data_IF_945028353234
#
_entry.id   IF_945028353234
#
_cell.length_a   1.000
_cell.length_b   1.000
_cell.length_c   1.000
_cell.angle_alpha   90.00
_cell.angle_beta   90.00
_cell.angle_gamma   90.00
#
_symmetry.space_group_name_H-M   'P 1'
#
loop_
_entity.id
_entity.type
_entity.pdbx_description
1 polymer ?
#
# COMPACT_ATOMS: atom_id res chain seq x y z
N UNK A 1 27.10 -24.89 -17.46
CA UNK A 1 26.54 -25.36 -15.60
C UNK A 1 26.33 -23.76 -15.29
N UNK A 2 27.74 -23.13 -15.44
CA UNK A 2 27.41 -21.63 -14.57
C UNK A 2 26.69 -20.59 -15.38
N UNK A 3 27.09 -20.67 -16.73
CA UNK A 3 25.94 -19.15 -17.38
C UNK A 3 24.61 -19.75 -17.27
N UNK A 4 24.16 -20.30 -17.58
CA UNK A 4 22.85 -20.55 -17.34
C UNK A 4 22.03 -20.00 -15.56
N UNK A 5 22.91 -20.68 -14.70
CA UNK A 5 22.66 -20.17 -13.29
C UNK A 5 22.59 -18.82 -13.04
N UNK A 6 23.39 -18.06 -13.47
CA UNK A 6 24.00 -16.62 -14.10
C UNK A 6 22.76 -16.09 -14.19
N UNK A 7 22.38 -16.46 -15.24
CA UNK A 7 21.36 -15.82 -16.09
C UNK A 7 19.45 -15.79 -15.68
N UNK A 8 19.70 -17.35 -14.72
CA UNK A 8 18.62 -17.75 -14.53
C UNK A 8 18.17 -16.46 -12.86
N UNK A 9 19.41 -16.23 -12.51
CA UNK A 9 19.64 -15.59 -11.29
C UNK A 9 19.56 -14.05 -11.72
N UNK A 10 19.82 -13.53 -12.66
CA UNK A 10 19.54 -12.15 -13.18
C UNK A 10 18.32 -12.23 -13.46
N UNK A 11 17.36 -12.93 -14.14
CA UNK A 11 15.75 -12.61 -14.55
C UNK A 11 14.93 -12.93 -13.10
N UNK A 12 15.39 -13.69 -12.39
CA UNK A 12 14.88 -13.70 -10.52
C UNK A 12 14.92 -12.41 -9.91
N UNK A 13 16.42 -11.89 -10.25
CA UNK A 13 16.46 -10.66 -9.45
C UNK A 13 15.59 -9.25 -10.33
N UNK A 14 15.59 -9.46 -11.55
CA UNK A 14 14.61 -8.46 -12.31
C UNK A 14 13.13 -8.65 -11.59
N UNK A 15 12.64 -9.72 -11.32
CA UNK A 15 10.94 -9.88 -10.33
C UNK A 15 11.42 -9.35 -9.28
N UNK A 16 12.06 -9.89 -8.42
CA UNK A 16 12.30 -9.93 -6.90
C UNK A 16 12.64 -8.60 -6.68
N UNK A 17 13.43 -8.08 -7.52
CA UNK A 17 13.57 -5.95 -7.36
C UNK A 17 12.69 -4.92 -7.68
N UNK A 18 12.28 -4.95 -8.70
CA UNK A 18 10.65 -5.14 -9.49
C UNK A 18 10.18 -4.62 -7.95
N UNK A 19 9.64 -5.85 -7.45
CA UNK A 19 8.71 -6.08 -6.62
C UNK A 19 9.10 -5.51 -5.05
N UNK A 20 10.19 -5.70 -4.71
CA UNK A 20 10.60 -5.30 -3.09
C UNK A 20 11.09 -3.55 -3.59
N UNK A 21 11.21 -3.01 -4.92
CA UNK A 21 11.19 -1.63 -4.68
C UNK A 21 9.83 -1.25 -4.71
N UNK A 22 9.04 -1.26 -4.76
CA UNK A 22 7.39 -1.05 -5.30
C UNK A 22 6.63 -1.32 -4.53
N UNK A 23 6.94 -2.35 -2.89
CA UNK A 23 6.25 -2.89 -1.92
C UNK A 23 6.35 -1.38 -0.72
N UNK A 24 5.43 -1.17 -0.09
CA UNK A 24 5.02 0.26 0.19
C UNK A 24 5.92 -0.02 1.43
N UNK A 25 6.15 -0.78 2.75
CA UNK A 25 6.60 -1.06 3.73
C UNK A 25 8.00 -1.12 3.13
N UNK A 26 8.56 -1.39 2.39
CA UNK A 26 10.26 -1.65 2.05
C UNK A 26 10.64 -0.33 1.21
N UNK A 27 9.30 0.59 0.46
CA UNK A 27 9.80 1.36 -0.45
C UNK A 27 10.34 2.71 0.50
N UNK A 28 9.97 3.16 1.88
CA UNK A 28 10.21 4.51 2.13
C UNK A 28 11.68 4.43 2.25
N UNK A 29 12.23 5.59 2.72
CA UNK A 29 13.68 5.97 3.06
C UNK A 29 14.38 5.71 3.91
N UNK A 30 13.48 4.77 4.93
CA UNK A 30 14.04 3.91 6.41
C UNK A 30 15.01 3.00 6.02
N UNK A 31 14.54 2.19 4.58
CA UNK A 31 15.39 0.83 4.32
C UNK A 31 16.25 1.63 2.79
N UNK A 32 17.64 1.62 2.95
CA UNK A 32 18.88 1.80 2.57
C UNK A 32 18.25 0.85 0.80
N UNK A 33 18.62 1.70 -0.29
CA UNK A 33 18.68 1.45 -1.80
C UNK A 33 19.55 0.25 -1.75
N UNK A 34 20.59 -0.17 -1.16
CA UNK A 34 21.91 -1.10 -0.88
C UNK A 34 21.40 -2.06 -0.25
N UNK A 35 20.28 -2.25 0.82
CA UNK A 35 19.57 -3.58 1.74
C UNK A 35 18.94 -3.71 0.93
N UNK A 36 18.31 -3.37 0.50
CA UNK A 36 17.30 -4.21 -0.65
C UNK A 36 17.76 -4.77 -1.93
N UNK A 37 18.66 -3.95 -2.32
CA UNK A 37 19.37 -4.82 -3.51
C UNK A 37 19.87 -6.44 -3.01
N UNK A 38 20.80 -6.28 -1.73
CA UNK A 38 21.35 -7.46 -1.51
C UNK A 38 20.50 -8.20 -0.99
N UNK A 39 19.12 -8.35 -0.31
CA UNK A 39 17.98 -8.75 -0.05
C UNK A 39 17.38 -9.25 -1.49
N UNK A 40 17.33 -9.09 -2.55
CA UNK A 40 16.88 -9.17 -3.68
C UNK A 40 17.63 -10.19 -4.08
N UNK A 41 19.15 -9.90 -4.26
CA UNK A 41 20.08 -11.00 -4.61
C UNK A 41 20.23 -12.13 -3.79
N UNK A 42 20.40 -12.14 -2.87
CA UNK A 42 19.78 -13.43 -1.54
C UNK A 42 18.42 -14.09 -2.00
N UNK A 43 17.67 -13.70 -2.24
CA UNK A 43 16.51 -14.46 -2.66
C UNK A 43 16.39 -15.33 -4.01
N UNK A 44 16.98 -14.22 -5.02
CA UNK A 44 17.01 -14.56 -6.29
C UNK A 44 17.68 -15.78 -6.61
N UNK A 45 18.82 -15.82 -5.44
CA UNK A 45 19.96 -17.27 -5.93
C UNK A 45 18.88 -18.49 -5.60
N UNK A 46 18.40 -18.28 -4.35
CA UNK A 46 17.12 -19.32 -4.32
C UNK A 46 16.50 -19.93 -4.94
N UNK A 47 15.88 -19.08 -5.80
CA UNK A 47 15.03 -19.38 -6.73
C UNK A 47 15.61 -19.76 -8.36
N UNK A 48 16.73 -19.42 -8.53
CA UNK A 48 17.41 -19.63 -9.66
C UNK A 48 17.09 -21.07 -10.78
N UNK A 49 16.93 -22.40 -9.87
CA UNK A 49 16.38 -23.10 -10.66
C UNK A 49 15.17 -23.44 -11.03
N UNK A 50 14.37 -22.28 -10.77
CA UNK A 50 13.03 -22.60 -11.13
C UNK A 50 12.84 -21.63 -12.30
N UNK A 51 13.81 -20.74 -12.76
CA UNK A 51 13.74 -19.66 -14.00
C UNK A 51 13.96 -20.71 -14.98
N UNK A 52 13.19 -20.58 -15.97
CA UNK A 52 13.59 -21.70 -17.18
C UNK A 52 14.35 -20.75 -18.16
N UNK A 53 15.25 -21.03 -18.65
CA UNK A 53 16.02 -19.97 -19.52
C UNK A 53 16.08 -20.34 -20.93
N UNK A 54 15.56 -21.68 -20.88
CA UNK A 54 15.95 -22.64 -22.36
C UNK A 54 15.57 -22.01 -24.07
N UNK A 55 14.89 -20.85 -23.68
CA UNK A 55 14.34 -19.85 -24.55
C UNK A 55 14.97 -18.95 -24.72
N UNK A 56 15.93 -18.36 -24.44
CA UNK A 56 16.55 -17.68 -24.73
C UNK A 56 18.33 -17.63 -25.51
N UNK A 57 17.72 -17.21 -26.76
CA UNK A 57 19.18 -17.47 -28.08
C UNK A 57 19.43 -16.06 -28.06
N UNK A 58 18.68 -14.74 -28.16
CA UNK A 58 19.26 -13.89 -29.10
C UNK A 58 19.00 -12.51 -28.05
N UNK A 59 19.96 -11.76 -27.80
CA UNK A 59 19.89 -10.26 -27.15
C UNK A 59 18.59 -9.65 -27.02
N UNK A 60 18.03 -9.77 -28.25
CA UNK A 60 16.26 -9.37 -28.38
C UNK A 60 15.27 -10.08 -26.82
N UNK A 61 15.88 -11.79 -27.03
CA UNK A 61 15.29 -12.16 -26.08
C UNK A 61 15.34 -11.81 -24.67
N UNK A 62 16.67 -11.85 -24.23
CA UNK A 62 17.08 -11.77 -23.11
C UNK A 62 16.62 -10.13 -22.79
N UNK A 63 16.34 -9.20 -23.55
CA UNK A 63 15.49 -8.11 -23.33
C UNK A 63 14.42 -8.02 -22.97
N UNK A 64 13.53 -8.56 -23.53
CA UNK A 64 12.31 -8.86 -24.04
C UNK A 64 11.93 -10.05 -22.56
N UNK A 65 12.84 -11.05 -21.96
CA UNK A 65 12.32 -11.65 -21.00
C UNK A 65 12.43 -10.96 -19.56
N UNK A 66 13.55 -9.94 -19.54
CA UNK A 66 13.92 -8.96 -18.77
C UNK A 66 12.99 -8.18 -18.47
N UNK A 67 12.30 -7.45 -19.32
CA UNK A 67 11.47 -6.69 -19.56
C UNK A 67 9.51 -7.24 -18.81
N UNK A 68 9.18 -8.74 -19.05
CA UNK A 68 8.47 -9.41 -18.64
C UNK A 68 8.62 -9.85 -17.35
N UNK A 69 9.82 -10.16 -16.78
CA UNK A 69 9.90 -10.56 -15.50
C UNK A 69 9.55 -9.13 -14.33
N UNK A 70 10.36 -7.63 -14.82
CA UNK A 70 10.00 -6.36 -14.44
C UNK A 70 8.59 -6.23 -14.41
N UNK A 71 8.08 -6.43 -15.15
CA UNK A 71 6.32 -6.35 -15.39
C UNK A 71 5.46 -7.35 -14.77
N UNK A 72 6.17 -8.48 -14.20
CA UNK A 72 5.03 -9.09 -13.02
C UNK A 72 5.44 -8.46 -12.02
N UNK A 73 6.72 -8.40 -11.41
CA UNK A 73 6.98 -7.94 -10.14
C UNK A 73 5.91 -6.85 -9.91
N UNK A 74 6.27 -6.10 -10.81
CA UNK A 74 5.56 -4.34 -10.87
C UNK A 74 3.92 -4.87 -10.35
N UNK A 75 3.36 -5.85 -11.05
CA UNK A 75 2.10 -5.88 -11.24
C UNK A 75 1.66 -6.59 -10.12
N UNK A 76 2.38 -7.29 -9.31
CA UNK A 76 2.51 -8.27 -7.86
C UNK A 76 2.05 -7.24 -7.02
N UNK A 77 3.52 -5.92 -7.20
CA UNK A 77 3.82 -5.32 -5.85
C UNK A 77 2.33 -4.04 -6.26
N UNK A 78 1.80 -3.87 -7.50
CA UNK A 78 1.11 -2.80 -7.28
C UNK A 78 -0.23 -3.04 -6.48
N UNK A 79 -1.12 -4.08 -6.63
CA UNK A 79 -1.80 -4.47 -5.61
C UNK A 79 -1.65 -4.64 -4.53
N UNK A 80 -0.95 -4.50 -3.73
CA UNK A 80 -0.26 -4.28 -2.33
C UNK A 80 -0.24 -2.68 -1.84
N UNK A 81 0.38 -2.29 -3.03
CA UNK A 81 0.51 -0.84 -3.07
C UNK A 81 -0.75 -0.04 -2.94
N UNK A 82 -1.85 -0.17 -3.48
CA UNK A 82 -3.21 0.26 -3.57
C UNK A 82 -4.07 -0.10 -1.98
N UNK A 83 -4.04 -1.35 -1.83
CA UNK A 83 -4.74 -2.07 -0.63
C UNK A 83 -3.98 -1.25 0.16
N UNK A 84 -2.47 -1.11 0.43
CA UNK A 84 -1.49 -0.40 1.56
C UNK A 84 -1.95 1.29 1.89
N UNK A 85 -2.49 2.04 0.80
CA UNK A 85 -2.89 2.68 0.62
C UNK A 85 -4.24 3.60 0.87
N UNK A 86 -5.03 2.52 1.57
CA UNK A 86 -6.13 2.63 2.19
C UNK A 86 -5.96 3.42 3.87
N UNK A 87 -5.41 2.68 4.53
CA UNK A 87 -5.03 3.77 6.09
C UNK A 87 -4.47 4.60 6.38
N UNK A 88 -3.22 5.02 4.78
CA UNK A 88 -2.96 6.37 4.37
C UNK A 88 -4.03 6.98 4.04
N UNK A 89 -5.05 6.76 2.89
CA UNK A 89 -6.01 7.82 2.46
C UNK A 89 -7.22 8.16 3.69
N UNK A 90 -7.62 6.96 4.43
CA UNK A 90 -8.52 7.36 5.54
C UNK A 90 -8.00 8.53 6.58
N UNK A 91 -6.40 8.14 6.93
CA UNK A 91 -5.71 9.07 7.84
C UNK A 91 -5.87 10.56 7.20
N UNK A 92 -5.98 10.84 5.43
CA UNK A 92 -5.84 12.21 5.16
C UNK A 92 -6.65 12.67 5.10
N UNK A 93 -8.13 11.89 4.83
CA UNK A 93 -9.46 12.31 5.16
C UNK A 93 -9.56 12.84 6.39
N UNK A 94 -9.15 12.01 7.15
CA UNK A 94 -9.39 12.86 8.64
C UNK A 94 -8.83 14.13 8.94
N UNK A 95 -7.57 14.07 8.74
CA UNK A 95 -6.39 15.18 8.90
C UNK A 95 -7.11 16.11 8.38
N UNK A 96 -7.64 16.07 6.95
CA UNK A 96 -8.54 17.24 6.28
C UNK A 96 -9.43 17.80 7.11
N UNK A 97 -10.27 16.95 7.36
CA UNK A 97 -11.86 17.21 8.51
C UNK A 97 -11.58 17.79 9.49
N UNK A 98 -10.49 17.51 10.49
CA UNK A 98 -10.23 18.18 11.83
C UNK A 98 -9.70 19.53 11.51
N UNK A 99 -8.28 19.73 10.33
CA UNK A 99 -8.15 21.10 10.13
C UNK A 99 -6.98 21.36 10.21
N UNK A 100 -5.99 19.86 10.91
CA UNK A 100 -4.39 20.10 10.68
C UNK A 100 -3.79 20.12 9.66
N UNK A 101 -4.35 19.39 8.23
CA UNK A 101 -3.50 19.54 7.53
C UNK A 101 -3.26 21.34 6.83
N UNK A 102 -4.18 22.23 7.16
CA UNK A 102 -4.32 23.94 7.05
C UNK A 102 -3.34 24.16 7.73
N UNK A 103 -2.48 23.63 8.93
CA UNK A 103 -0.96 24.58 9.37
C UNK A 103 0.07 24.04 8.77
N UNK A 104 0.18 22.83 7.90
CA UNK A 104 0.91 22.39 7.03
C UNK A 104 0.93 23.63 5.27
N UNK A 105 -0.23 23.45 4.72
CA UNK A 105 -0.32 24.38 3.90
C UNK A 105 0.12 26.30 3.87
N UNK A 106 0.46 26.17 4.56
CA UNK A 106 1.39 27.91 5.19
C UNK A 106 2.74 27.58 4.85
N UNK A 107 3.31 26.02 4.79
CA UNK A 107 4.98 25.86 4.89
C UNK A 107 5.31 25.56 3.22
N UNK A 108 4.91 26.09 1.95
CA UNK A 108 5.43 25.75 0.99
C UNK A 108 6.31 25.29 0.39
N UNK A 109 7.83 25.44 1.81
CA UNK A 109 9.38 24.87 1.39
C UNK A 109 8.85 22.96 2.20
N UNK A 110 8.01 22.67 3.19
CA UNK A 110 7.57 21.15 3.20
C UNK A 110 7.20 20.69 2.03
N UNK A 111 7.80 20.23 1.60
CA UNK A 111 7.51 19.23 0.04
C UNK A 111 6.82 17.86 0.34
N UNK A 112 6.51 17.61 1.49
CA UNK A 112 5.58 16.60 2.17
C UNK A 112 4.66 16.76 1.98
N UNK A 113 3.80 16.12 1.45
CA UNK A 113 2.02 15.37 0.79
C UNK A 113 1.40 15.32 1.90
N UNK A 114 2.42 14.13 2.95
CA UNK A 114 2.29 13.22 3.59
C UNK A 114 1.51 14.17 5.36
N UNK A 115 0.55 13.68 5.62
CA UNK A 115 -0.46 14.23 7.18
C UNK A 115 0.09 13.41 8.24
N UNK A 116 -0.16 13.80 9.21
CA UNK A 116 0.10 13.81 10.49
C UNK A 116 -0.22 12.28 10.46
N UNK A 117 -1.98 12.55 10.62
CA UNK A 117 -2.74 11.02 10.74
C UNK A 117 -2.66 10.01 9.88
N UNK A 118 -2.20 10.33 8.28
CA UNK A 118 -1.53 9.06 7.25
C UNK A 118 -0.47 8.74 7.70
N UNK A 119 0.62 9.31 8.05
CA UNK A 119 1.53 8.82 8.79
C UNK A 119 1.04 7.80 9.89
N UNK A 120 0.52 8.26 10.95
CA UNK A 120 -0.02 7.31 12.33
C UNK A 120 -0.72 6.28 11.60
N UNK A 121 -1.49 6.04 10.78
CA UNK A 121 -2.60 5.37 10.05
C UNK A 121 -1.66 4.16 9.68
N UNK A 122 -1.03 4.64 9.03
CA UNK A 122 0.30 3.90 7.84
C UNK A 122 1.59 2.73 9.14
N UNK A 123 1.70 3.52 10.03
CA UNK A 123 2.43 3.32 10.93
C UNK A 123 1.91 2.16 12.17
N UNK A 124 0.24 2.25 12.29
CA UNK A 124 -0.35 1.11 12.84
C UNK A 124 -0.76 -0.06 12.53
N UNK A 125 -1.14 0.05 10.66
CA UNK A 125 -1.40 -0.66 10.05
C UNK A 125 -0.18 -1.67 9.93
N UNK A 126 0.74 -1.45 9.81
CA UNK A 126 2.54 -1.84 9.47
C UNK A 126 2.67 -2.76 10.46
N UNK A 127 2.54 -2.20 11.98
CA UNK A 127 2.61 -2.81 13.21
C UNK A 127 1.52 -4.13 13.27
N UNK A 128 -0.01 -4.19 12.68
CA UNK A 128 -0.63 -5.19 12.49
C UNK A 128 -0.30 -6.14 11.48
N UNK A 129 -0.05 -5.43 10.41
CA UNK A 129 0.64 -6.86 9.56
C UNK A 129 1.64 -7.57 9.94
N UNK A 130 3.09 -7.04 10.31
CA UNK A 130 3.81 -7.23 10.94
C UNK A 130 3.16 -8.56 11.81
N UNK A 131 2.91 -8.00 12.86
CA UNK A 131 2.05 -9.02 14.22
C UNK A 131 1.19 -10.26 12.98
N UNK A 132 0.42 -10.60 11.65
CA UNK A 132 0.13 -10.93 11.04
C UNK A 132 1.28 -12.37 10.76
N UNK A 133 2.19 -11.91 10.38
CA UNK A 133 3.34 -12.07 9.56
C UNK A 133 3.20 -12.39 8.52
N UNK A 134 2.72 -10.55 7.99
CA UNK A 134 2.50 -10.28 6.35
C UNK A 134 3.77 -10.60 5.61
N UNK A 135 4.95 -9.99 6.16
CA UNK A 135 6.17 -10.01 5.85
C UNK A 135 6.93 -11.60 4.99
N UNK A 136 6.30 -12.49 5.74
CA UNK A 136 6.66 -14.06 5.33
C UNK A 136 5.54 -14.21 4.21
N UNK A 137 4.26 -13.97 4.75
CA UNK A 137 3.60 -14.28 3.42
C UNK A 137 3.95 -13.55 2.14
N UNK A 138 4.02 -12.46 1.93
CA UNK A 138 4.77 -11.45 0.56
C UNK A 138 6.28 -12.02 0.12
N UNK A 139 7.11 -12.43 0.83
CA UNK A 139 7.86 -13.74 0.29
C UNK A 139 8.15 -14.90 -0.22
N UNK A 140 6.72 -15.54 0.55
CA UNK A 140 6.68 -16.75 0.11
C UNK A 140 5.95 -16.65 -1.40
N UNK A 141 5.31 -16.03 -1.29
CA UNK A 141 4.13 -15.90 -2.12
C UNK A 141 4.83 -15.38 -4.01
N UNK A 142 6.01 -14.51 -3.60
CA UNK A 142 7.25 -14.20 -4.40
C UNK A 142 8.03 -15.35 -5.06
N UNK A 143 8.26 -15.81 -4.35
CA UNK A 143 9.30 -17.22 -4.30
C UNK A 143 7.92 -18.19 -5.05
N UNK A 144 6.97 -18.46 -4.77
CA UNK A 144 6.04 -19.48 -6.12
C UNK A 144 5.84 -18.77 -6.77
N UNK A 145 5.67 -17.44 -7.34
CA UNK A 145 5.43 -16.76 -8.40
C UNK A 145 6.38 -17.38 -9.50
N UNK A 146 7.82 -17.89 -9.30
CA UNK A 146 8.63 -18.59 -10.00
C UNK A 146 7.96 -19.73 -11.17
N UNK A 147 7.22 -20.77 -10.10
CA UNK A 147 6.91 -21.92 -10.57
C UNK A 147 5.94 -21.76 -12.23
N UNK A 148 5.10 -20.23 -12.02
CA UNK A 148 4.04 -20.22 -13.48
C UNK A 148 4.57 -19.24 -13.67
N UNK A 149 5.52 -19.23 -14.47
CA UNK A 149 6.44 -17.93 -15.44
C UNK A 149 6.15 -17.90 -16.47
N UNK A 150 5.13 -18.75 -17.18
CA UNK A 150 3.98 -19.02 -18.60
C UNK A 150 3.13 -17.80 -18.46
N UNK A 151 2.59 -17.20 -17.18
CA UNK A 151 1.35 -16.20 -17.52
C UNK A 151 1.30 -14.98 -17.92
N UNK A 152 2.82 -14.50 -18.73
CA UNK A 152 2.52 -13.57 -19.21
C UNK A 152 1.52 -13.33 -20.17
N UNK A 153 1.33 -14.13 -21.23
CA UNK A 153 -0.09 -13.61 -21.82
C UNK A 153 -1.51 -13.53 -21.34
N UNK A 154 -1.91 -13.62 -20.07
CA UNK A 154 -2.69 -13.38 -19.07
C UNK A 154 -2.50 -12.46 -18.43
N UNK A 155 -1.05 -11.75 -18.68
CA UNK A 155 -1.32 -9.91 -17.82
C UNK A 155 -2.06 -9.10 -18.60
N UNK A 156 -2.22 -9.60 -19.98
CA UNK A 156 -2.30 -8.18 -21.02
C UNK A 156 -3.85 -8.86 -21.31
N UNK A 157 -4.45 -9.42 -20.51
CA UNK A 157 -6.12 -9.90 -20.59
C UNK A 157 -7.26 -8.75 -19.59
N UNK A 158 -8.15 -8.43 -20.32
CA UNK A 158 -8.67 -7.32 -20.17
C UNK A 158 -9.48 -7.50 -18.19
N UNK A 159 -9.40 -9.14 -18.09
CA UNK A 159 -10.05 -9.28 -16.67
C UNK A 159 -8.80 -8.78 -15.62
N UNK A 160 -7.54 -8.85 -15.94
CA UNK A 160 -6.32 -8.27 -15.09
C UNK A 160 -6.69 -6.70 -14.76
N UNK A 161 -7.36 -5.98 -15.76
CA UNK A 161 -7.44 -4.29 -15.68
C UNK A 161 -8.55 -4.32 -14.98
N UNK A 162 -9.94 -5.12 -14.91
CA UNK A 162 -10.90 -4.97 -14.67
C UNK A 162 -10.49 -5.19 -12.83
N UNK A 163 -9.97 -6.41 -12.60
CA UNK A 163 -9.64 -6.54 -11.36
C UNK A 163 -8.65 -5.78 -10.76
N UNK A 164 -7.61 -4.63 -11.32
CA UNK A 164 -7.11 -3.85 -10.76
C UNK A 164 -7.74 -2.82 -10.19
N UNK A 165 -8.79 -2.32 -11.32
CA UNK A 165 -10.47 -1.22 -11.26
C UNK A 165 -10.89 -1.53 -9.97
N UNK A 166 -11.07 -2.85 -9.87
CA UNK A 166 -12.28 -3.48 -8.76
C UNK A 166 -11.18 -3.12 -7.52
N UNK A 167 -10.27 -3.43 -7.58
CA UNK A 167 -9.46 -3.06 -6.42
C UNK A 167 -9.12 -1.76 -5.97
N UNK A 168 -9.05 -0.58 -7.12
CA UNK A 168 -8.89 0.48 -6.74
C UNK A 168 -10.09 1.04 -6.31
N UNK A 169 -11.33 0.77 -6.81
CA UNK A 169 -12.53 1.37 -6.08
C UNK A 169 -12.51 0.70 -4.74
N UNK A 170 -12.64 -0.82 -4.61
CA UNK A 170 -12.37 -1.12 -2.94
C UNK A 170 -11.56 -0.36 -2.22
N UNK A 171 -10.35 0.34 -2.76
CA UNK A 171 -9.65 0.82 -1.54
C UNK A 171 -10.27 2.27 -1.41
N UNK A 172 -10.63 2.79 -2.10
CA UNK A 172 -11.24 4.35 -2.05
C UNK A 172 -12.65 4.30 -1.53
N UNK A 173 -13.39 3.35 -1.67
CA UNK A 173 -14.89 2.77 -0.61
C UNK A 173 -14.37 2.74 0.57
N UNK A 174 -13.40 1.81 0.95
CA UNK A 174 -12.46 1.17 2.17
C UNK A 174 -12.22 2.54 2.78
N UNK A 175 -11.48 3.06 2.38
CA UNK A 175 -10.95 4.58 3.17
C UNK A 175 -11.81 5.23 3.58
N UNK A 176 -13.20 5.57 2.74
CA UNK A 176 -13.83 6.36 3.27
C UNK A 176 -14.75 5.98 4.34
N UNK A 177 -15.17 5.10 4.26
CA UNK A 177 -15.64 4.09 5.39
C UNK A 177 -15.17 4.02 6.78
N UNK A 178 -13.59 3.61 6.66
CA UNK A 178 -12.88 3.94 7.52
C UNK A 178 -13.02 5.38 8.56
N UNK A 179 -12.75 6.16 7.66
CA UNK A 179 -12.76 7.94 8.09
C UNK A 179 -14.23 8.38 7.92
N UNK A 180 -15.33 7.68 7.99
CA UNK A 180 -16.45 7.80 7.77
C UNK A 180 -17.67 8.05 9.48
N UNK A 181 -17.70 7.49 10.01
CA UNK A 181 -17.73 7.54 11.88
C UNK A 181 -17.51 8.49 12.26
N UNK A 182 -16.02 9.02 12.40
CA UNK A 182 -15.42 9.92 12.81
C UNK A 182 -15.77 11.39 12.32
N UNK A 183 -15.76 11.55 10.47
CA UNK A 183 -16.49 12.60 10.05
C UNK A 183 -17.91 13.07 10.20
N UNK A 184 -18.46 12.18 10.68
CA UNK A 184 -20.44 12.14 10.88
C UNK A 184 -19.91 12.69 12.54
N UNK A 185 -19.38 12.77 13.55
CA UNK A 185 -18.95 13.49 14.65
C UNK A 185 -18.21 14.49 14.68
N UNK A 186 -17.50 14.77 13.77
CA UNK A 186 -17.01 16.42 13.56
C UNK A 186 -18.25 16.94 12.83
N UNK A 187 -18.77 16.57 11.72
CA UNK A 187 -19.99 17.02 11.34
C UNK A 187 -20.98 17.25 12.54
N UNK A 188 -21.05 17.17 13.75
CA UNK A 188 -22.21 17.27 14.64
C UNK A 188 -21.28 18.11 15.31
N UNK A 189 -19.50 18.32 15.80
CA UNK A 189 -19.59 19.55 15.79
C UNK A 189 -19.51 21.02 15.22
N UNK A 190 -19.08 20.56 14.38
CA UNK A 190 -19.37 21.39 13.26
C UNK A 190 -20.95 22.41 13.30
N UNK A 191 -21.83 21.57 13.10
CA UNK A 191 -22.94 22.00 13.33
C UNK A 191 -23.23 22.59 14.69
N UNK A 192 -22.85 22.07 15.98
CA UNK A 192 -23.13 22.68 17.13
C UNK A 192 -22.04 24.24 17.13
N UNK A 193 -21.06 24.19 16.36
CA UNK A 193 -20.35 25.39 16.90
C UNK A 193 -21.19 26.57 15.68
N UNK A 194 -21.61 26.12 15.01
CA UNK A 194 -22.60 27.08 14.21
C UNK A 194 -23.92 27.58 14.64
N UNK A 195 -24.01 26.60 15.48
CA UNK A 195 -25.36 27.45 16.58
C UNK A 195 -25.05 28.32 17.85
N UNK A 196 -23.62 27.99 17.43
CA UNK A 196 -22.90 28.85 19.11
C UNK A 196 -22.95 30.30 17.77
N UNK A 197 -21.94 30.09 17.12
CA UNK A 197 -21.47 31.40 16.32
C UNK A 197 -23.06 32.59 16.28
N UNK A 198 -23.78 31.83 15.83
CA UNK A 198 -25.30 32.49 15.06
C UNK A 198 -25.84 32.87 16.62
N UNK A 199 -25.44 32.35 18.01
CA UNK A 199 -25.98 33.04 19.50
C UNK A 199 -25.32 34.23 19.86
N UNK A 200 -24.24 33.63 19.80
CA UNK A 200 -23.13 34.37 20.53
C UNK A 200 -22.21 34.77 19.74
N UNK A 201 -22.07 35.82 19.05
CA UNK A 201 -21.22 36.14 17.80
C UNK A 201 -20.07 37.05 18.54
N UNK A 202 -20.29 37.29 19.41
CA UNK A 202 -18.95 38.20 20.65
C UNK A 202 -17.83 36.78 20.49
N UNK A 203 -18.03 36.14 20.73
CA UNK A 203 -16.94 34.66 20.72
C UNK A 203 -16.75 34.95 19.40
N UNK A 204 -15.02 34.51 19.57
CA UNK A 204 -14.14 34.26 18.40
C UNK A 204 -14.28 32.87 17.64
N UNK A 205 -15.78 32.59 17.47
CA UNK A 205 -16.37 31.15 17.73
C UNK A 205 -15.19 30.06 16.54
N UNK A 206 -15.59 30.90 15.25
CA UNK A 206 -13.88 30.82 14.19
C UNK A 206 -12.67 30.60 14.91
N UNK A 207 -12.04 31.43 15.16
CA UNK A 207 -10.38 30.92 15.64
C UNK A 207 -10.58 30.04 16.75
N UNK A 208 -11.51 29.43 17.61
CA UNK A 208 -11.85 28.93 18.84
C UNK A 208 -11.97 27.45 17.80
N UNK A 209 -12.53 27.34 17.26
CA UNK A 209 -13.54 26.14 16.24
C UNK A 209 -12.07 25.13 15.77
N UNK A 210 -10.91 25.67 15.29
CA UNK A 210 -9.88 24.61 14.97
C UNK A 210 -9.34 23.42 16.31
N UNK A 211 -8.86 24.94 17.50
CA UNK A 211 -8.75 24.16 18.60
C UNK A 211 -9.97 22.96 19.33
N UNK A 212 -11.04 23.65 19.31
CA UNK A 212 -12.13 22.25 19.67
C UNK A 212 -12.11 21.58 18.88
N UNK A 213 -12.22 21.14 17.52
CA UNK A 213 -12.02 20.13 16.32
C UNK A 213 -10.47 19.36 16.64
N UNK A 214 -9.83 20.18 16.80
CA UNK A 214 -8.57 19.22 17.09
C UNK A 214 -8.25 18.29 18.54
N UNK A 215 -9.03 19.14 19.23
CA UNK A 215 -9.32 18.41 20.73
C UNK A 215 -10.24 17.25 20.55
N UNK A 216 -11.76 17.29 19.88
CA UNK A 216 -12.19 16.54 19.63
C UNK A 216 -11.92 15.29 19.12
N UNK A 217 -11.63 15.52 18.14
CA UNK A 217 -10.88 14.80 16.80
C UNK A 217 -9.74 13.75 16.99
N UNK A 218 -8.94 14.15 17.80
CA UNK A 218 -7.80 13.33 18.54
C UNK A 218 -8.13 12.67 19.66
N UNK A 219 -9.12 13.16 20.73
CA UNK A 219 -10.24 12.41 21.86
C UNK A 219 -10.89 11.01 20.70
N UNK A 220 -11.44 11.14 19.79
CA UNK A 220 -12.39 10.22 18.92
C UNK A 220 -11.67 9.52 18.20
N UNK A 221 -10.10 9.39 17.93
CA UNK A 221 -9.38 8.92 17.15
C UNK A 221 -8.70 7.90 18.12
N UNK A 222 -8.69 8.39 19.44
CA UNK A 222 -8.23 7.61 20.73
C UNK A 222 -8.65 6.95 21.25
N UNK A 223 -10.21 7.35 20.86
CA UNK A 223 -11.33 5.94 21.49
C UNK A 223 -11.40 5.04 20.21
N UNK A 224 -11.64 5.53 19.01
CA UNK A 224 -11.35 4.24 18.06
C UNK A 224 -10.20 3.72 17.99
N UNK A 225 -9.03 3.11 18.46
CA UNK A 225 -8.27 2.54 18.41
C UNK A 225 -8.41 1.09 18.35
N UNK A 226 -9.02 0.39 19.89
CA UNK A 226 -9.72 -0.84 19.55
C UNK A 226 -10.11 -1.02 18.30
N UNK A 227 -11.36 -0.32 17.65
CA UNK A 227 -12.05 -0.75 16.32
C UNK A 227 -11.37 -0.62 15.29
N UNK A 228 -9.91 0.52 15.47
CA UNK A 228 -9.38 0.44 14.21
C UNK A 228 -8.37 -1.22 13.60
N UNK A 229 -8.26 -1.42 15.03
CA UNK A 229 -7.63 -2.36 15.49
C UNK A 229 -7.62 -4.10 14.68
N UNK A 230 -9.40 -3.53 14.80
CA UNK A 230 -10.12 -4.98 14.46
C UNK A 230 -10.52 -4.94 12.91
N UNK A 231 -10.65 -3.49 12.45
CA UNK A 231 -10.50 -3.52 10.88
C UNK A 231 -9.03 -3.63 10.34
N UNK A 232 -7.93 -3.04 10.47
CA UNK A 232 -6.52 -3.40 10.06
C UNK A 232 -6.39 -4.24 9.70
N UNK A 233 -6.76 -5.17 10.87
CA UNK A 233 -6.28 -7.08 10.80
C UNK A 233 -7.48 -7.31 10.13
N UNK A 234 -8.82 -7.48 9.91
CA UNK A 234 -9.60 -8.31 9.02
C UNK A 234 -9.23 -6.87 7.05
N UNK A 235 -9.00 -6.21 7.19
CA UNK A 235 -7.84 -5.76 5.78
C UNK A 235 -6.46 -6.53 5.74
N UNK A 236 -5.82 -6.75 6.02
CA UNK A 236 -4.68 -7.72 6.29
C UNK A 236 -5.17 -9.28 5.87
N UNK A 237 -6.36 -9.78 6.44
CA UNK A 237 -6.59 -10.75 6.02
C UNK A 237 -7.67 -10.71 4.44
N UNK A 238 -7.93 -9.80 3.98
CA UNK A 238 -8.51 -9.09 2.12
C UNK A 238 -7.24 -8.97 1.65
N UNK A 239 -5.87 -8.26 2.22
CA UNK A 239 -4.86 -8.26 1.48
C UNK A 239 -4.56 -9.57 1.33
N UNK A 240 -4.21 -10.11 2.08
CA UNK A 240 -3.11 -11.85 1.70
C UNK A 240 -4.69 -12.31 0.58
N UNK A 241 -6.08 -12.60 1.00
CA UNK A 241 -6.54 -13.30 0.01
C UNK A 241 -7.39 -12.40 -1.38
N UNK A 242 -7.30 -11.79 -1.30
CA UNK A 242 -6.89 -10.80 -3.02
C UNK A 242 -5.52 -11.01 -3.57
N UNK A 243 -4.62 -11.01 -2.74
CA UNK A 243 -3.46 -11.42 -3.23
C UNK A 243 -3.38 -13.16 -3.64
N UNK A 244 -3.53 -13.91 -3.17
CA UNK A 244 -3.84 -15.00 -3.75
C UNK A 244 -4.64 -15.35 -4.45
N UNK A 245 -5.89 -14.87 -4.54
CA UNK A 245 -6.83 -15.13 -5.48
C UNK A 245 -6.24 -14.53 -6.88
N UNK A 246 -5.73 -12.97 -7.24
CA UNK A 246 -4.83 -13.09 -7.70
C UNK A 246 -3.72 -13.51 -8.53
N UNK A 247 -2.69 -13.98 -7.37
CA UNK A 247 -1.50 -15.34 -7.59
C UNK A 247 -2.06 -16.57 -8.70
N UNK A 248 -3.46 -17.15 -7.66
CA UNK A 248 -3.95 -17.94 -8.18
C UNK A 248 -4.71 -17.95 -10.04
N UNK A 249 -5.71 -16.89 -10.33
CA UNK A 249 -5.60 -16.52 -11.08
C UNK A 249 -4.43 -16.36 -12.12
N UNK A 250 -3.07 -16.20 -11.97
CA UNK A 250 -2.20 -16.12 -12.71
C UNK A 250 -2.09 -17.99 -12.68
N UNK A 251 -2.25 -18.60 -12.23
CA UNK A 251 -1.92 -19.87 -11.89
C UNK A 251 -2.58 -20.67 -12.72
N UNK A 252 -3.42 -20.65 -12.86
CA UNK A 252 -5.09 -21.70 -14.10
C UNK A 252 -4.22 -21.62 -15.35
N UNK A 253 -4.20 -22.76 -15.71
CA UNK A 253 -3.63 -23.15 -17.24
C UNK A 253 -4.66 -22.68 -18.09
#
# INVERSE_FOLDING_TARGET
MNMELWAATFFAFCRITSFLYFLPFFSGRSIPAMAKVTFGLALSITVADQVDVSHIKTVWDVAAYAATQIVIGLSLSKIVEMLWNIPKMAGHILDFDIGLSQASLFDVNAGSQSTLLSTIFDIFFLIIFISLGGINYFVATILKSFQYTEAISKLLTTSFLDSLLATLLFAITSAVEIALPLMGSLFIINFVLILIAKNAPQLNVFMNAYVIKITCGILFIAMSVPMLGYVFKNMTDVLLEEYTKLFNFFLTK
#
